data_IF_984738989867
#
_entry.id   IF_984738989867
#
_cell.length_a   1.000
_cell.length_b   1.000
_cell.length_c   1.000
_cell.angle_alpha   90.00
_cell.angle_beta   90.00
_cell.angle_gamma   90.00
#
_symmetry.space_group_name_H-M   'P 1'
#
loop_
_entity.id
_entity.type
_entity.pdbx_description
1 polymer ?
#
# COMPACT_ATOMS: atom_id res chain seq x y z
N UNK A 1 12.50 -15.28 -28.87
CA UNK A 1 11.80 -14.90 -27.96
C UNK A 1 12.87 -15.24 -26.24
N UNK A 2 13.14 -16.75 -26.52
CA UNK A 2 14.08 -17.45 -25.33
C UNK A 2 15.01 -16.50 -24.57
N UNK A 3 16.04 -15.86 -25.23
CA UNK A 3 17.10 -14.90 -24.95
C UNK A 3 16.83 -13.86 -24.64
N UNK A 4 15.88 -13.25 -25.05
CA UNK A 4 15.46 -11.73 -23.99
C UNK A 4 14.43 -11.97 -23.17
N UNK A 5 13.92 -12.76 -22.78
CA UNK A 5 13.35 -13.05 -21.11
C UNK A 5 14.93 -13.46 -20.50
N UNK A 6 15.78 -14.37 -20.43
CA UNK A 6 17.21 -14.45 -20.05
C UNK A 6 17.94 -13.17 -19.50
N UNK A 7 17.79 -12.30 -20.65
CA UNK A 7 18.15 -11.10 -20.26
C UNK A 7 17.62 -10.08 -19.47
N UNK A 8 16.36 -10.21 -19.61
CA UNK A 8 15.49 -9.49 -18.60
C UNK A 8 15.77 -9.63 -17.15
N UNK A 9 15.32 -11.37 -16.66
CA UNK A 9 16.02 -11.82 -15.38
C UNK A 9 17.06 -10.91 -15.12
N UNK A 10 18.48 -11.40 -15.58
CA UNK A 10 19.39 -11.43 -15.32
C UNK A 10 19.73 -9.82 -15.21
N UNK A 11 19.05 -8.51 -15.76
CA UNK A 11 19.27 -7.53 -15.67
C UNK A 11 18.35 -6.88 -14.49
N UNK A 12 17.29 -7.85 -13.99
CA UNK A 12 16.42 -7.69 -13.45
C UNK A 12 16.97 -7.76 -11.88
N UNK A 13 17.64 -8.92 -11.87
CA UNK A 13 18.51 -9.59 -10.78
C UNK A 13 19.99 -9.11 -10.43
N UNK A 14 20.30 -8.19 -11.72
CA UNK A 14 21.48 -7.24 -11.23
C UNK A 14 21.32 -5.38 -10.36
N UNK A 15 19.79 -5.67 -10.76
CA UNK A 15 19.39 -3.92 -10.25
C UNK A 15 18.26 -4.25 -9.08
N UNK A 16 18.27 -5.56 -8.57
CA UNK A 16 18.02 -5.83 -7.42
C UNK A 16 19.31 -6.43 -6.29
N UNK A 17 20.31 -7.12 -7.13
CA UNK A 17 21.78 -7.22 -6.12
C UNK A 17 21.94 -5.74 -5.85
N UNK A 18 22.22 -4.68 -6.64
CA UNK A 18 22.87 -3.22 -6.35
C UNK A 18 22.18 -2.43 -5.63
N UNK A 19 20.70 -2.65 -5.67
CA UNK A 19 19.76 -2.41 -4.35
C UNK A 19 20.43 -2.31 -3.19
N UNK A 20 20.37 -3.55 -2.85
CA UNK A 20 21.22 -4.75 -1.63
C UNK A 20 22.67 -3.64 -1.31
N UNK A 21 23.40 -3.33 -1.96
CA UNK A 21 24.66 -3.00 -1.39
C UNK A 21 24.62 -1.43 -1.13
N UNK A 22 23.79 -0.76 -1.58
CA UNK A 22 23.65 0.72 -1.71
C UNK A 22 23.28 0.69 -0.14
N UNK A 23 22.53 0.11 0.80
CA UNK A 23 22.10 -0.31 2.35
C UNK A 23 23.02 0.13 3.15
N UNK A 24 23.95 -0.06 3.01
CA UNK A 24 25.67 0.45 3.85
C UNK A 24 25.33 2.12 4.27
N UNK A 25 25.11 3.12 3.14
CA UNK A 25 25.28 4.43 4.35
C UNK A 25 23.80 4.81 4.04
N UNK A 26 22.89 4.49 3.95
CA UNK A 26 21.65 5.01 4.09
C UNK A 26 20.31 4.05 3.86
N UNK A 27 20.01 3.74 5.53
CA UNK A 27 18.74 3.40 5.62
C UNK A 27 17.29 3.83 5.41
N UNK A 28 17.47 3.92 3.75
CA UNK A 28 16.42 4.98 3.32
C UNK A 28 15.01 3.88 3.51
N UNK A 29 15.08 2.29 3.10
CA UNK A 29 13.64 1.61 3.13
C UNK A 29 13.87 0.47 4.44
N UNK A 30 13.69 1.32 5.44
CA UNK A 30 13.74 0.47 6.89
C UNK A 30 12.47 -0.32 6.87
N UNK A 31 11.78 -0.66 5.76
CA UNK A 31 10.27 -1.63 6.14
C UNK A 31 9.95 -2.07 4.65
N UNK A 32 9.27 -3.19 4.41
CA UNK A 32 8.49 -3.73 3.39
C UNK A 32 7.32 -4.20 3.61
N UNK A 33 6.16 -4.28 3.26
CA UNK A 33 4.75 -4.89 3.80
C UNK A 33 4.46 -5.74 2.27
N UNK A 34 3.95 -6.73 2.41
CA UNK A 34 2.93 -7.68 1.20
C UNK A 34 1.77 -7.92 1.68
N UNK A 35 0.91 -8.03 0.67
CA UNK A 35 -0.36 -8.23 1.59
C UNK A 35 -1.20 -8.62 0.61
N UNK A 36 -2.72 -9.24 0.80
CA UNK A 36 -3.93 -8.92 0.48
C UNK A 36 -5.08 -8.72 1.18
N UNK A 37 -6.25 -8.18 0.17
CA UNK A 37 -7.52 -7.39 0.45
C UNK A 37 -8.69 -8.10 0.07
N UNK A 38 -9.50 -7.66 0.58
CA UNK A 38 -10.85 -7.80 0.00
C UNK A 38 -11.44 -6.11 0.02
N UNK A 39 -11.90 -5.90 -1.41
CA UNK A 39 -12.36 -4.53 -1.88
C UNK A 39 -13.64 -4.32 -1.34
N UNK A 40 -14.38 -3.22 -1.68
CA UNK A 40 -15.68 -2.94 -1.28
C UNK A 40 -16.46 -3.49 -0.47
N UNK A 41 -16.23 -3.23 0.98
CA UNK A 41 -16.65 -3.92 2.14
C UNK A 41 -17.94 -2.76 2.58
N UNK A 42 -18.12 -1.38 1.68
CA UNK A 42 -18.90 -0.56 2.23
C UNK A 42 -20.86 -1.18 1.92
N UNK A 43 -20.52 -2.16 1.17
CA UNK A 43 -21.82 -2.90 0.49
C UNK A 43 -22.27 -3.89 1.53
N UNK A 44 -22.49 -3.79 2.78
CA UNK A 44 -23.26 -4.62 3.81
C UNK A 44 -22.77 -6.28 3.90
N UNK A 45 -21.33 -7.07 3.54
CA UNK A 45 -21.04 -8.11 3.38
C UNK A 45 -20.46 -8.16 4.42
N UNK A 46 -20.08 -9.80 5.22
CA UNK A 46 -19.15 -10.09 6.15
C UNK A 46 -18.02 -9.26 5.71
N UNK A 47 -16.85 -8.97 6.36
CA UNK A 47 -15.85 -8.06 6.55
C UNK A 47 -14.48 -9.03 6.01
N UNK A 48 -14.87 -10.28 6.62
CA UNK A 48 -13.96 -11.35 6.66
C UNK A 48 -14.64 -12.67 5.23
N UNK A 49 -14.85 -12.39 4.39
CA UNK A 49 -15.33 -13.42 3.19
C UNK A 49 -14.54 -13.56 2.62
N UNK A 50 -13.78 -14.75 2.60
CA UNK A 50 -12.38 -14.94 1.59
C UNK A 50 -12.61 -15.04 0.26
N UNK A 51 -13.86 -15.55 -0.39
CA UNK A 51 -14.08 -15.09 -1.35
C UNK A 51 -14.27 -13.73 -2.30
N UNK A 52 -14.21 -12.84 -1.35
CA UNK A 52 -14.08 -11.29 -1.65
C UNK A 52 -12.32 -11.04 -1.27
N UNK A 53 -11.67 -12.08 -1.78
CA UNK A 53 -10.15 -11.39 -1.98
C UNK A 53 -9.75 -11.02 -3.45
N UNK A 54 -9.87 -9.56 -3.43
CA UNK A 54 -9.57 -9.42 -4.87
C UNK A 54 -8.07 -8.82 -5.12
N UNK A 55 -7.33 -8.57 -4.19
CA UNK A 55 -5.90 -7.59 -4.60
C UNK A 55 -5.30 -8.39 -3.57
N UNK A 56 -3.69 -8.18 -4.61
CA UNK A 56 -2.29 -8.07 -3.94
C UNK A 56 -1.90 -6.76 -3.31
N UNK A 57 -1.64 -6.50 -2.20
CA UNK A 57 -0.52 -4.84 -2.19
C UNK A 57 1.10 -5.12 -1.81
N UNK A 58 1.62 -4.71 -2.37
CA UNK A 58 3.19 -4.12 -1.86
C UNK A 58 3.15 -3.06 -1.40
N UNK A 59 3.66 -2.72 -0.27
CA UNK A 59 4.84 -1.08 0.20
C UNK A 59 5.62 -0.92 1.01
N UNK A 60 6.12 -0.05 0.30
CA UNK A 60 8.07 0.51 1.17
C UNK A 60 7.86 1.77 2.18
N UNK A 61 8.27 1.46 2.99
CA UNK A 61 8.07 2.87 4.13
C UNK A 61 9.56 3.16 3.86
N UNK A 62 9.76 4.63 4.27
CA UNK A 62 11.39 5.23 4.39
C UNK A 62 11.35 5.64 5.31
N UNK A 63 12.45 5.43 5.95
CA UNK A 63 13.18 6.67 7.02
C UNK A 63 13.71 7.96 6.88
N UNK A 64 13.06 9.48 7.37
CA UNK A 64 13.66 9.95 6.96
C UNK A 64 13.89 11.20 8.72
N UNK A 65 14.81 10.63 9.30
CA UNK A 65 15.14 11.11 10.47
C UNK A 65 14.71 12.43 11.22
N UNK A 66 15.14 13.33 10.05
CA UNK A 66 14.40 14.82 10.04
C UNK A 66 12.99 15.32 10.60
N UNK A 67 12.45 14.38 9.50
CA UNK A 67 10.68 14.22 10.25
C UNK A 67 10.13 13.77 11.51
N UNK A 68 11.21 13.05 12.14
CA UNK A 68 10.41 12.42 12.72
C UNK A 68 11.07 13.59 14.53
N UNK A 69 11.49 14.80 14.03
CA UNK A 69 12.28 15.86 15.18
C UNK A 69 10.87 16.32 15.63
N UNK A 70 9.79 16.58 14.10
CA UNK A 70 8.43 17.01 14.55
C UNK A 70 7.46 15.92 14.97
N UNK A 71 7.75 14.99 15.60
CA UNK A 71 6.63 14.10 15.93
C UNK A 71 6.95 13.39 17.39
N UNK A 72 5.56 14.18 18.06
CA UNK A 72 5.92 14.52 19.43
C UNK A 72 5.73 13.13 20.66
N UNK A 73 5.07 12.11 19.44
CA UNK A 73 4.80 10.64 20.12
C UNK A 73 4.67 9.75 18.65
N UNK A 74 4.96 8.85 18.63
CA UNK A 74 5.21 7.90 17.27
C UNK A 74 6.28 8.32 15.99
N UNK A 75 5.79 7.62 15.06
CA UNK A 75 6.99 7.61 13.74
C UNK A 75 6.60 8.12 12.58
N UNK A 76 6.48 8.77 12.19
CA UNK A 76 6.43 9.53 10.47
C UNK A 76 7.47 8.90 9.42
N UNK A 77 6.37 7.97 9.09
CA UNK A 77 7.48 7.80 7.56
C UNK A 77 6.56 7.54 6.91
N UNK A 78 7.27 8.30 5.55
CA UNK A 78 7.01 8.51 3.50
C UNK A 78 6.48 6.75 3.57
N UNK A 79 5.55 6.76 2.64
CA UNK A 79 5.42 5.16 1.92
C UNK A 79 4.82 5.17 0.54
N UNK A 80 5.47 4.45 -0.20
CA UNK A 80 4.75 4.25 -1.66
C UNK A 80 4.49 2.71 -1.64
N UNK A 81 3.40 2.38 -2.41
CA UNK A 81 2.95 1.14 -2.59
C UNK A 81 1.95 1.13 -4.06
N UNK A 82 1.95 0.02 -4.22
CA UNK A 82 0.96 -0.80 -5.50
C UNK A 82 -0.30 -1.63 -4.57
N UNK A 83 -1.25 -1.66 -5.34
CA UNK A 83 -2.44 -2.66 -5.12
C UNK A 83 -2.74 -3.37 -6.66
N UNK A 84 -2.77 -4.32 -7.31
CA UNK A 84 -2.65 -5.28 -8.04
C UNK A 84 -4.19 -6.06 -8.00
N UNK A 85 -5.07 -6.08 -8.69
CA UNK A 85 -6.77 -6.31 -8.75
C UNK A 85 -6.77 -7.59 -9.63
N UNK A 86 -6.95 -8.83 -9.38
CA UNK A 86 -7.60 -9.61 -9.63
C UNK A 86 -8.45 -10.16 -9.98
N UNK A 87 -9.26 -9.47 -9.85
CA UNK A 87 -10.81 -9.12 -9.75
C UNK A 87 -11.37 -8.58 -11.34
N UNK A 88 -10.45 -8.22 -11.64
CA UNK A 88 -10.40 -6.67 -13.52
C UNK A 88 -10.78 -5.62 -13.04
N UNK A 89 -10.77 -5.14 -11.91
CA UNK A 89 -11.22 -3.98 -11.16
C UNK A 89 -9.61 -3.12 -11.33
N UNK A 90 -9.76 -1.50 -11.30
CA UNK A 90 -8.64 -0.82 -11.35
C UNK A 90 -7.75 -1.58 -10.50
N UNK A 91 -6.00 -1.59 -10.90
CA UNK A 91 -5.19 -1.55 -9.70
C UNK A 91 -4.92 -0.36 -9.28
N UNK A 92 -4.06 0.26 -9.06
CA UNK A 92 -3.34 1.91 -8.36
C UNK A 92 -2.21 1.86 -7.20
N UNK A 93 -1.28 2.54 -7.74
CA UNK A 93 -0.12 3.05 -7.13
C UNK A 93 -0.33 4.10 -5.91
N UNK A 94 0.51 4.11 -4.85
CA UNK A 94 0.26 5.39 -3.68
C UNK A 94 0.97 5.83 -3.40
N UNK A 95 0.96 6.91 -2.67
CA UNK A 95 2.24 7.47 -2.05
C UNK A 95 1.77 8.40 -1.03
N UNK A 96 2.19 8.70 0.10
CA UNK A 96 1.83 9.52 1.55
C UNK A 96 2.95 9.44 2.35
N UNK A 97 2.18 9.79 3.70
CA UNK A 97 3.08 9.64 4.97
C UNK A 97 2.08 8.58 5.76
N UNK A 98 3.06 7.60 6.75
CA UNK A 98 1.99 7.24 7.44
C UNK A 98 2.72 7.43 8.78
N UNK A 99 2.16 7.57 9.50
CA UNK A 99 2.46 7.78 11.21
C UNK A 99 2.08 6.63 12.19
N UNK A 100 2.98 6.06 12.78
CA UNK A 100 2.92 4.89 13.89
C UNK A 100 3.25 5.05 15.19
N UNK A 101 2.36 4.84 15.78
CA UNK A 101 2.69 4.60 17.19
C UNK A 101 2.54 3.34 17.77
N UNK A 102 3.89 3.16 18.46
CA UNK A 102 4.09 1.70 18.98
C UNK A 102 4.03 1.51 20.73
N UNK A 103 3.26 0.42 21.12
CA UNK A 103 2.82 0.34 22.43
C UNK A 103 4.27 0.16 23.34
N UNK A 104 4.52 0.79 24.34
CA UNK A 104 6.02 1.08 25.04
C UNK A 104 6.21 -0.62 25.51
N UNK A 105 5.07 -1.43 26.02
CA UNK A 105 5.68 -2.68 26.61
C UNK A 105 4.76 -4.09 25.54
N UNK A 106 3.94 -3.80 24.98
CA UNK A 106 3.38 -4.39 23.97
C UNK A 106 3.83 -4.65 22.62
N UNK A 107 4.65 -5.96 21.70
CA UNK A 107 4.38 -6.36 20.40
C UNK A 107 3.70 -5.58 19.39
N UNK A 108 2.85 -4.59 20.10
CA UNK A 108 1.45 -3.92 19.30
C UNK A 108 1.22 -2.45 18.67
N UNK A 109 1.30 -2.52 17.70
CA UNK A 109 1.38 -0.72 17.18
C UNK A 109 -0.32 -0.40 16.24
N UNK A 110 -0.64 0.77 16.26
CA UNK A 110 -1.05 1.49 15.33
C UNK A 110 -0.65 2.54 14.53
N UNK A 111 -1.31 2.45 13.24
CA UNK A 111 -0.87 3.24 12.61
C UNK A 111 -1.63 4.13 11.40
N UNK A 112 -1.56 5.50 11.45
CA UNK A 112 -2.45 6.21 10.53
C UNK A 112 -1.80 6.49 9.31
N UNK A 113 -2.21 6.08 7.58
CA UNK A 113 -1.71 6.52 6.65
C UNK A 113 -2.84 7.85 5.83
N UNK A 114 -2.10 8.88 5.18
CA UNK A 114 -2.51 9.43 4.32
C UNK A 114 -2.25 10.00 3.44
N UNK A 115 -2.61 10.12 1.83
CA UNK A 115 -1.74 10.44 0.85
C UNK A 115 -2.57 10.40 -0.44
N UNK A 116 -1.87 10.36 -1.78
CA UNK A 116 -2.16 10.09 -2.82
C UNK A 116 -2.46 8.67 -3.45
N UNK A 117 -3.51 8.52 -4.60
CA UNK A 117 -3.76 7.21 -5.67
C UNK A 117 -3.94 7.76 -6.77
N UNK A 118 -3.08 7.11 -7.72
CA UNK A 118 -3.28 7.12 -9.13
C UNK A 118 -3.63 5.50 -9.64
N UNK A 119 -4.50 5.85 -10.11
CA UNK A 119 -5.34 4.23 -10.89
C UNK A 119 -4.80 3.72 -12.09
N UNK A 120 -4.97 2.80 -12.45
CA UNK A 120 -4.95 2.41 -13.36
C UNK A 120 -5.50 2.44 -14.44
N UNK A 121 -6.88 3.28 -14.57
CA UNK A 121 -7.98 4.11 -15.81
C UNK A 121 -6.86 5.37 -16.39
N UNK A 122 -6.22 5.73 -15.64
CA UNK A 122 -5.31 6.94 -16.02
C UNK A 122 -4.66 6.53 -16.84
N UNK A 123 -4.00 5.72 -17.22
CA UNK A 123 -3.50 5.12 -18.11
C UNK A 123 -4.08 4.79 -19.01
N UNK A 124 -4.95 4.15 -19.49
CA UNK A 124 -5.73 2.95 -20.34
C UNK A 124 -7.15 4.09 -21.34
N UNK A 125 -7.14 5.20 -20.67
CA UNK A 125 -8.64 6.44 -21.31
C UNK A 125 -9.99 5.88 -21.33
N UNK A 126 -9.99 4.31 -20.28
CA UNK A 126 -11.36 4.30 -20.25
C UNK A 126 -12.06 4.28 -19.12
N UNK A 127 -12.06 5.88 -19.00
CA UNK A 127 -13.05 6.43 -17.45
C UNK A 127 -14.18 6.18 -17.34
N UNK A 128 -14.96 5.32 -18.84
CA UNK A 128 -16.82 5.18 -19.14
C UNK A 128 -16.90 4.19 -18.61
N UNK A 129 -16.61 3.16 -18.14
CA UNK A 129 -17.00 2.03 -18.15
C UNK A 129 -17.31 2.03 -16.13
N UNK A 130 -18.56 2.58 -15.56
CA UNK A 130 -18.68 2.62 -14.20
C UNK A 130 -18.84 1.42 -12.87
N UNK A 131 -18.40 0.27 -13.71
CA UNK A 131 -18.87 -1.11 -13.13
C UNK A 131 -17.11 -1.75 -12.93
N UNK A 132 -16.12 -0.66 -13.34
CA UNK A 132 -14.62 -1.22 -13.45
C UNK A 132 -13.92 0.53 -12.78
N UNK A 133 -14.54 1.25 -12.94
CA UNK A 133 -13.79 2.78 -12.33
C UNK A 133 -14.38 3.12 -10.63
N UNK A 134 -13.59 3.30 -9.74
CA UNK A 134 -14.06 3.91 -8.74
C UNK A 134 -13.77 5.24 -8.85
N UNK A 135 -13.52 6.05 -9.73
CA UNK A 135 -13.85 7.78 -9.71
C UNK A 135 -12.59 7.91 -10.51
N UNK A 136 -11.74 8.84 -9.97
CA UNK A 136 -10.93 10.12 -10.79
C UNK A 136 -9.50 8.96 -11.29
N UNK A 137 -8.57 9.38 -12.03
CA UNK A 137 -7.30 8.14 -11.97
C UNK A 137 -6.79 9.08 -11.42
N UNK A 138 -6.61 10.15 -10.64
CA UNK A 138 -5.73 10.17 -9.06
C UNK A 138 -6.75 10.67 -8.32
N UNK A 139 -6.58 10.47 -6.95
CA UNK A 139 -7.39 10.68 -5.89
C UNK A 139 -6.71 10.61 -4.72
N UNK A 140 -7.42 10.76 -3.89
CA UNK A 140 -7.05 10.86 -1.90
C UNK A 140 -6.73 9.13 -1.45
N UNK A 141 -6.21 9.19 -0.53
CA UNK A 141 -6.10 7.66 0.12
C UNK A 141 -5.75 7.47 1.58
N UNK A 142 -6.62 7.36 2.19
CA UNK A 142 -6.39 7.10 3.86
C UNK A 142 -6.53 5.51 4.18
N UNK A 143 -5.67 5.58 5.70
CA UNK A 143 -5.65 4.16 5.85
C UNK A 143 -5.61 4.27 7.02
N UNK A 144 -6.47 2.83 7.94
CA UNK A 144 -5.93 2.69 9.71
C UNK A 144 -5.69 0.92 10.06
N UNK A 145 -4.19 0.75 10.49
CA UNK A 145 -3.68 -0.45 10.60
C UNK A 145 -3.34 -0.27 12.18
N UNK A 146 -4.00 -1.66 12.07
CA UNK A 146 -3.18 -2.39 13.36
C UNK A 146 -2.40 -3.50 13.50
N UNK A 147 -1.25 -3.60 13.80
CA UNK A 147 -0.11 -4.48 14.13
C UNK A 147 0.56 -5.14 14.92
N UNK A 148 1.06 -6.32 15.16
CA UNK A 148 1.64 -6.98 15.93
C UNK A 148 3.02 -7.10 15.39
N UNK A 149 4.19 -6.94 16.04
CA UNK A 149 5.72 -6.93 15.71
C UNK A 149 6.50 -8.46 16.28
N UNK A 150 7.03 -9.19 15.29
CA UNK A 150 7.26 -10.52 15.72
C UNK A 150 9.12 -10.55 15.84
N UNK A 151 9.35 -11.58 16.50
CA UNK A 151 10.86 -11.60 16.37
C UNK A 151 11.31 -11.59 14.88
N UNK A 152 12.73 -11.33 14.35
CA UNK A 152 13.06 -11.25 13.02
C UNK A 152 13.09 -9.58 12.06
N UNK A 153 12.31 -8.80 13.03
CA UNK A 153 11.69 -7.68 12.13
C UNK A 153 10.86 -8.25 11.34
N UNK A 154 10.37 -8.85 11.46
CA UNK A 154 8.60 -9.31 10.93
C UNK A 154 7.44 -8.73 11.85
N UNK A 155 6.37 -8.64 11.14
CA UNK A 155 5.39 -8.15 11.51
C UNK A 155 4.03 -8.76 11.42
N UNK A 156 2.97 -8.14 11.55
CA UNK A 156 1.51 -8.97 10.80
C UNK A 156 0.50 -7.77 10.95
N UNK A 157 -0.34 -7.47 10.09
CA UNK A 157 -0.92 -5.81 9.99
C UNK A 157 -2.10 -5.93 9.63
N UNK A 158 -3.32 -5.87 10.38
CA UNK A 158 -4.65 -5.74 9.94
C UNK A 158 -4.59 -4.21 8.96
N UNK A 159 -5.37 -4.02 8.23
CA UNK A 159 -5.56 -2.37 7.50
C UNK A 159 -7.13 -2.57 6.95
N UNK A 160 -7.53 -1.19 7.70
CA UNK A 160 -8.37 -0.62 6.56
C UNK A 160 -8.08 0.51 6.09
N UNK A 161 -8.60 0.66 4.48
CA UNK A 161 -7.83 1.47 3.37
C UNK A 161 -9.61 1.96 2.80
N UNK A 162 -9.09 3.07 2.70
CA UNK A 162 -10.33 4.15 2.52
C UNK A 162 -10.36 5.27 1.10
N UNK A 163 -10.54 4.99 0.32
CA UNK A 163 -10.56 5.97 -0.98
C UNK A 163 -11.74 6.56 -1.38
N UNK A 164 -11.28 8.01 -0.75
CA UNK A 164 -12.73 9.06 -0.53
C UNK A 164 -12.67 9.47 -2.34
N UNK A 165 -14.20 9.56 -2.08
CA UNK A 165 -14.56 10.78 -3.42
C UNK A 165 -14.83 11.93 -2.92
N UNK A 166 -14.09 13.14 -3.96
CA UNK A 166 -14.52 14.21 -3.77
C UNK A 166 -14.85 14.61 -4.59
N UNK A 167 -15.91 14.02 -5.44
CA UNK A 167 -16.99 14.63 -6.63
C UNK A 167 -16.11 15.36 -7.64
N UNK A 168 -14.37 15.38 -7.88
CA UNK A 168 -13.82 16.25 -8.39
C UNK A 168 -13.80 15.87 -9.96
N UNK A 169 -14.57 14.85 -10.59
CA UNK A 169 -14.14 14.55 -11.95
C UNK A 169 -15.73 14.21 -12.73
N UNK A 170 -16.57 15.11 -11.89
CA UNK A 170 -18.09 15.37 -12.33
C UNK A 170 -19.04 13.70 -13.31
N UNK A 171 -18.70 12.53 -12.72
CA UNK A 171 -19.05 11.28 -12.57
C UNK A 171 -19.76 11.03 -10.73
N UNK A 172 -20.19 10.31 -11.24
CA UNK A 172 -20.86 9.73 -9.24
C UNK A 172 -19.79 8.59 -9.34
N UNK A 173 -19.06 9.14 -8.59
CA UNK A 173 -17.97 8.07 -7.69
C UNK A 173 -18.74 7.24 -6.32
N UNK A 174 -18.23 6.21 -6.12
CA UNK A 174 -18.35 5.58 -4.94
C UNK A 174 -16.81 5.79 -4.39
N UNK A 175 -17.52 5.85 -3.11
CA UNK A 175 -16.22 5.63 -2.37
C UNK A 175 -15.80 3.87 -1.76
N UNK A 176 -14.65 3.60 -1.79
CA UNK A 176 -14.50 2.38 -1.78
C UNK A 176 -13.64 2.24 -0.22
N UNK A 177 -13.83 1.20 0.66
CA UNK A 177 -13.57 0.58 1.40
C UNK A 177 -12.82 -1.04 1.33
N UNK A 178 -11.74 -0.72 1.35
CA UNK A 178 -11.09 -2.11 1.54
C UNK A 178 -10.49 -2.80 2.91
N UNK A 179 -10.68 -4.03 3.15
CA UNK A 179 -9.66 -4.34 4.40
C UNK A 179 -9.20 -5.51 3.93
N UNK A 180 -8.14 -5.09 4.62
CA UNK A 180 -6.55 -6.44 4.21
C UNK A 180 -5.82 -6.78 5.52
N UNK A 181 -5.24 -7.95 5.32
CA UNK A 181 -3.78 -8.54 6.24
C UNK A 181 -2.29 -8.43 5.19
N UNK A 182 -1.66 -7.77 6.31
CA UNK A 182 -0.16 -7.57 5.48
C UNK A 182 1.00 -8.36 5.97
N UNK A 183 1.89 -8.31 6.00
CA UNK A 183 2.91 -9.08 6.30
C UNK A 183 4.24 -8.20 5.92
N UNK A 184 5.02 -7.82 7.19
CA UNK A 184 5.79 -6.83 6.83
C UNK A 184 7.29 -7.28 7.41
N UNK A 185 8.50 -6.59 7.10
CA UNK A 185 9.50 -6.91 7.27
C UNK A 185 10.75 -5.91 7.24
N UNK A 186 10.87 -5.53 9.13
CA UNK A 186 11.76 -4.54 8.72
C UNK A 186 13.64 -4.54 8.91
N UNK A 187 14.14 -4.33 8.02
CA UNK A 187 15.62 -4.23 7.94
C UNK A 187 16.93 -3.72 9.25
#
# INVERSE_FOLDING_TARGET
MRNRLARLIVTLSLLLCSAVTAQAQFNLLPEIRGGISARGVDGGGNLFDPNRISDANVELLFAVPDINKWSIIGELRPHLGATVSFSGQDSYAYTGLSWTIQAPVLPVFVEAQAGGVARSSLLNGNQTDPARNFGCGIGARVAASAGVNLPLGASIIATVEHLPDFGTCGTPQRANTNVGVRLGFRF
#
